data_IF_625361379508
#
_entry.id   IF_625361379508
#
_cell.length_a   1.000
_cell.length_b   1.000
_cell.length_c   1.000
_cell.angle_alpha   90.00
_cell.angle_beta   90.00
_cell.angle_gamma   90.00
#
_symmetry.space_group_name_H-M   'P 1'
#
loop_
_entity.id
_entity.type
_entity.pdbx_description
1 polymer ?
#
# COMPACT_ATOMS: atom_id res chain seq x y z
N UNK A 1 -0.68 6.72 -24.24
CA UNK A 1 -1.72 6.01 -23.34
C UNK A 1 -1.43 4.57 -22.99
N UNK A 2 -1.62 3.97 -21.48
CA UNK A 2 -1.74 2.34 -21.75
C UNK A 2 -2.25 1.51 -22.64
N UNK A 3 -1.33 0.77 -23.18
CA UNK A 3 -2.18 -0.44 -24.26
C UNK A 3 -2.44 -1.47 -23.74
N UNK A 4 -3.33 -1.62 -22.54
CA UNK A 4 -3.71 -2.49 -22.03
C UNK A 4 -4.95 -2.04 -20.96
N UNK A 5 -5.61 -0.60 -21.22
CA UNK A 5 -6.46 -0.26 -20.31
C UNK A 5 -5.91 -0.08 -18.90
N UNK A 6 -4.50 0.14 -18.51
CA UNK A 6 -3.94 0.25 -17.20
C UNK A 6 -3.58 -1.30 -16.63
N UNK A 7 -4.08 -2.47 -17.24
CA UNK A 7 -3.76 -3.95 -17.22
C UNK A 7 -2.23 -4.02 -16.91
N UNK A 8 -1.12 -4.23 -15.83
CA UNK A 8 0.18 -4.13 -15.79
C UNK A 8 0.70 -2.99 -15.12
N UNK A 9 -0.27 -1.85 -15.18
CA UNK A 9 0.37 -0.92 -14.68
C UNK A 9 0.72 -0.62 -12.93
N UNK A 10 1.19 -0.07 -12.49
CA UNK A 10 2.14 -0.65 -11.10
C UNK A 10 1.92 1.08 -10.52
N UNK A 11 2.02 0.93 -9.25
CA UNK A 11 2.10 2.35 -8.28
C UNK A 11 2.81 1.49 -6.73
N UNK A 12 3.87 2.59 -6.51
CA UNK A 12 4.47 2.04 -5.08
C UNK A 12 3.74 3.08 -3.74
N UNK A 13 3.17 2.74 -2.75
CA UNK A 13 3.70 3.14 -1.39
C UNK A 13 3.85 2.53 -0.10
N UNK A 14 4.11 3.45 0.80
CA UNK A 14 4.85 2.81 2.15
C UNK A 14 3.84 2.66 3.05
N UNK A 15 4.51 1.62 4.02
CA UNK A 15 3.45 1.31 5.02
C UNK A 15 3.62 2.99 6.08
N UNK A 16 2.20 3.22 6.08
CA UNK A 16 2.01 4.34 7.58
C UNK A 16 1.91 3.24 9.11
N UNK A 17 3.16 4.22 9.74
CA UNK A 17 3.39 3.12 11.05
C UNK A 17 3.35 3.91 12.08
N UNK A 18 3.42 3.53 13.23
CA UNK A 18 3.94 4.42 14.10
C UNK A 18 5.67 4.19 14.77
N UNK A 19 5.97 5.21 14.68
CA UNK A 19 7.33 5.03 14.22
C UNK A 19 7.84 4.86 15.60
N UNK A 20 7.52 4.85 16.99
CA UNK A 20 7.81 4.17 17.78
C UNK A 20 7.61 3.01 18.44
N UNK A 21 6.75 2.02 17.48
CA UNK A 21 6.73 0.68 17.51
C UNK A 21 7.38 0.28 16.29
N UNK A 22 8.01 0.27 15.49
CA UNK A 22 8.23 0.56 14.46
C UNK A 22 9.55 -0.28 14.19
N UNK A 23 10.08 -0.68 15.37
CA UNK A 23 11.64 -1.17 15.30
C UNK A 23 11.89 -2.38 15.46
N UNK A 24 12.89 -3.42 14.80
CA UNK A 24 12.84 -4.97 15.07
C UNK A 24 12.83 -5.20 15.76
N UNK A 25 13.08 -4.89 17.56
CA UNK A 25 12.95 -5.08 18.74
C UNK A 25 11.79 -4.86 19.06
N UNK A 26 11.12 -4.17 18.76
CA UNK A 26 9.34 -4.17 19.31
C UNK A 26 8.67 -5.39 18.51
N UNK A 27 9.21 -6.11 17.11
CA UNK A 27 8.76 -6.58 16.10
C UNK A 27 9.07 -8.02 16.02
N UNK A 28 10.77 -7.90 16.79
CA UNK A 28 11.52 -9.77 16.93
C UNK A 28 10.62 -10.69 16.59
N UNK A 29 10.79 -11.27 15.55
CA UNK A 29 9.82 -12.96 15.43
C UNK A 29 8.57 -12.65 15.57
N UNK A 30 7.93 -11.36 15.05
CA UNK A 30 6.50 -11.21 15.10
C UNK A 30 6.00 -10.58 13.91
N UNK A 31 4.93 -11.40 13.34
CA UNK A 31 4.09 -10.40 12.41
C UNK A 31 3.48 -9.45 12.81
N UNK A 32 3.22 -7.91 11.80
CA UNK A 32 2.32 -7.07 12.16
C UNK A 32 1.20 -7.30 11.36
N UNK A 33 -0.07 -6.93 11.74
CA UNK A 33 -1.39 -6.88 10.66
C UNK A 33 -1.23 -5.40 9.91
N UNK A 34 -1.40 -5.55 8.59
CA UNK A 34 -1.52 -4.20 8.15
C UNK A 34 -2.77 -4.12 7.18
N UNK A 35 -3.17 -2.87 6.82
CA UNK A 35 -4.51 -2.85 6.52
C UNK A 35 -4.26 -2.09 5.05
N UNK A 36 -4.89 -2.84 3.68
CA UNK A 36 -5.11 -1.96 2.25
C UNK A 36 -6.91 -1.43 2.40
N UNK A 37 -6.56 -0.25 2.26
CA UNK A 37 -7.80 0.75 2.24
C UNK A 37 -7.86 0.97 0.81
N UNK A 38 -9.13 0.60 0.04
CA UNK A 38 -9.13 1.54 -1.40
C UNK A 38 -10.36 2.15 -1.72
N UNK A 39 -10.39 3.31 -1.92
CA UNK A 39 -11.08 3.97 -3.19
C UNK A 39 -11.41 3.71 -4.47
N UNK A 40 -12.22 2.87 -4.90
CA UNK A 40 -11.86 2.50 -6.29
C UNK A 40 -12.83 3.36 -7.41
N UNK A 41 -12.03 3.45 -8.42
CA UNK A 41 -12.67 4.20 -9.64
C UNK A 41 -12.88 5.63 -9.03
N UNK A 42 -13.21 6.63 -10.29
CA UNK A 42 -13.54 7.55 -9.87
C UNK A 42 -14.34 7.99 -8.72
N UNK A 43 -14.28 8.19 -7.50
CA UNK A 43 -15.54 8.20 -6.77
C UNK A 43 -15.87 9.45 -6.43
N UNK A 44 -16.40 10.23 -7.45
CA UNK A 44 -17.03 11.52 -7.31
C UNK A 44 -18.53 11.59 -6.96
N UNK A 45 -19.32 10.83 -8.45
CA UNK A 45 -20.52 10.40 -7.86
C UNK A 45 -20.60 8.65 -9.10
N UNK A 46 -22.32 8.66 -8.86
CA UNK A 46 -22.33 7.18 -9.36
C UNK A 46 -21.81 7.37 -11.17
N UNK A 47 -22.25 8.33 -12.07
CA UNK A 47 -21.87 8.49 -13.30
C UNK A 47 -20.60 8.29 -13.36
N UNK A 48 -19.62 8.85 -13.07
CA UNK A 48 -18.21 9.17 -12.92
C UNK A 48 -17.41 7.65 -13.08
N UNK A 49 -18.26 7.13 -11.62
CA UNK A 49 -17.59 5.56 -11.16
C UNK A 49 -17.78 4.74 -12.44
N UNK A 50 -19.48 4.92 -13.48
CA UNK A 50 -19.88 3.77 -14.25
C UNK A 50 -18.90 4.29 -15.22
N UNK A 51 -18.67 5.57 -15.81
CA UNK A 51 -18.20 5.76 -16.94
C UNK A 51 -16.80 5.35 -17.23
N UNK A 52 -15.78 5.16 -15.74
CA UNK A 52 -14.70 5.09 -16.05
C UNK A 52 -14.60 4.45 -15.70
N UNK A 53 -12.82 2.93 -16.20
CA UNK A 53 -12.57 1.85 -15.98
C UNK A 53 -12.40 2.10 -13.84
N UNK A 54 -12.23 0.64 -13.35
CA UNK A 54 -11.81 0.59 -12.17
C UNK A 54 -11.01 -0.99 -11.54
N UNK A 55 -10.33 -0.64 -10.71
CA UNK A 55 -9.77 -2.31 -10.78
C UNK A 55 -10.77 -3.42 -10.23
N UNK A 56 -11.00 -4.02 -10.43
CA UNK A 56 -11.30 -5.78 -10.05
C UNK A 56 -10.57 -6.52 -9.44
N UNK A 57 -8.70 -6.37 -9.50
CA UNK A 57 -8.25 -7.38 -9.18
C UNK A 57 -6.96 -7.19 -9.36
N UNK A 58 -6.06 -7.04 -7.87
CA UNK A 58 -4.31 -6.30 -7.74
C UNK A 58 -3.63 -7.32 -6.95
N UNK A 59 -2.60 -7.66 -7.29
CA UNK A 59 -1.26 -8.21 -6.78
C UNK A 59 -0.36 -7.29 -5.91
N UNK A 60 -0.39 -7.07 -4.91
CA UNK A 60 0.54 -6.50 -4.01
C UNK A 60 1.71 -7.32 -3.31
N UNK A 61 2.97 -6.77 -3.76
CA UNK A 61 4.54 -7.47 -3.52
C UNK A 61 4.95 -6.54 -2.25
N UNK A 62 5.28 -7.46 -1.63
CA UNK A 62 5.57 -6.44 -0.29
C UNK A 62 7.00 -6.81 -0.28
N UNK A 63 7.60 -5.57 -0.10
CA UNK A 63 9.35 -5.18 0.09
C UNK A 63 9.10 -4.76 1.46
N UNK A 64 10.93 -5.27 2.40
CA UNK A 64 11.19 -4.91 3.56
C UNK A 64 12.32 -4.64 3.56
N UNK A 65 12.68 -4.07 4.15
CA UNK A 65 13.96 -2.79 4.56
C UNK A 65 14.02 -2.39 5.83
N UNK A 66 15.48 -2.66 6.01
CA UNK A 66 15.82 -2.05 7.25
C UNK A 66 16.62 -0.59 6.90
N UNK A 67 16.23 0.26 7.79
CA UNK A 67 17.05 1.07 8.12
C UNK A 67 16.58 2.57 9.11
N UNK A 68 16.95 3.25 9.43
CA UNK A 68 16.44 4.36 10.38
C UNK A 68 16.81 6.15 9.33
N UNK A 69 16.35 6.66 10.85
CA UNK A 69 17.25 8.40 10.39
C UNK A 69 18.59 8.42 11.38
N UNK A 70 19.29 9.33 10.89
CA UNK A 70 20.43 9.52 11.29
C UNK A 70 20.94 11.09 11.12
N UNK A 71 21.16 11.78 12.72
CA UNK A 71 21.61 13.04 12.81
C UNK A 71 23.25 13.71 12.46
N UNK A 72 23.48 12.54 12.01
CA UNK A 72 25.15 12.49 11.75
C UNK A 72 25.59 13.05 9.84
N UNK A 73 24.44 12.37 8.88
CA UNK A 73 24.07 13.14 7.89
C UNK A 73 23.25 13.97 7.74
N UNK A 74 23.06 15.61 7.95
CA UNK A 74 21.93 16.14 7.70
C UNK A 74 21.28 16.20 6.03
N UNK A 75 22.43 16.08 4.98
CA UNK A 75 22.19 15.91 3.83
C UNK A 75 21.00 14.87 3.49
N UNK A 76 21.95 13.66 4.10
CA UNK A 76 21.02 12.51 3.58
C UNK A 76 21.05 11.50 4.97
N UNK A 77 19.63 11.95 5.88
CA UNK A 77 19.61 11.17 6.83
C UNK A 77 19.40 10.21 6.82
N UNK A 78 18.95 9.17 5.61
CA UNK A 78 18.44 8.20 5.71
C UNK A 78 19.48 6.69 5.69
N UNK A 79 19.63 6.26 6.28
CA UNK A 79 20.72 5.06 6.80
C UNK A 79 19.66 3.68 6.24
N UNK A 80 20.32 3.10 5.02
CA UNK A 80 19.82 1.33 5.06
C UNK A 80 20.86 1.03 4.61
N UNK A 81 20.88 -0.69 5.69
CA UNK A 81 22.04 -1.53 5.77
C UNK A 81 22.05 -2.48 4.85
N UNK A 82 20.79 -2.81 3.65
CA UNK A 82 20.42 -3.88 3.21
C UNK A 82 19.66 -3.11 2.15
N UNK A 83 19.54 -3.62 0.53
CA UNK A 83 18.39 -3.39 -0.41
C UNK A 83 17.70 -4.10 -0.01
N UNK A 84 16.30 -3.46 -0.13
CA UNK A 84 14.62 -3.95 -0.52
C UNK A 84 14.37 -5.31 -0.82
N UNK A 85 14.35 -6.19 0.06
CA UNK A 85 13.75 -7.50 -0.09
C UNK A 85 12.71 -8.07 -0.41
N UNK A 86 12.55 -9.20 -1.11
CA UNK A 86 11.15 -9.59 -1.03
C UNK A 86 10.75 -10.05 0.11
N UNK A 87 9.39 -9.63 0.36
CA UNK A 87 8.36 -10.37 1.41
C UNK A 87 8.10 -11.35 1.54
N UNK A 88 6.57 -10.66 0.51
CA UNK A 88 5.33 -11.57 0.38
C UNK A 88 5.00 -10.83 -0.72
N UNK A 89 4.11 -12.21 -1.67
CA UNK A 89 3.11 -11.36 -2.43
C UNK A 89 1.60 -11.97 -1.91
N UNK A 90 1.06 -11.15 -2.40
CA UNK A 90 -0.51 -11.88 -2.62
C UNK A 90 -1.45 -11.26 -3.67
N UNK A 91 -2.86 -11.41 -3.88
CA UNK A 91 -3.55 -10.91 -4.58
C UNK A 91 -4.84 -10.42 -4.05
N UNK A 92 -5.51 -9.21 -4.09
CA UNK A 92 -7.01 -8.73 -3.76
C UNK A 92 -8.03 -8.66 -5.02
N UNK A 93 -9.37 -8.96 -4.84
CA UNK A 93 -10.26 -8.80 -5.41
C UNK A 93 -11.20 -7.39 -4.79
N UNK A 94 -11.17 -6.73 -5.31
CA UNK A 94 -12.11 -5.50 -4.96
C UNK A 94 -13.40 -5.99 -5.80
N UNK A 95 -14.84 -5.35 -4.87
CA UNK A 95 -15.89 -5.35 -5.61
C UNK A 95 -16.31 -3.70 -6.69
N UNK A 96 -17.00 -4.30 -7.05
CA UNK A 96 -17.54 -3.28 -7.87
C UNK A 96 -18.43 -2.04 -6.94
N UNK A 97 -17.82 -1.38 -6.38
CA UNK A 97 -18.63 -0.25 -5.61
C UNK A 97 -17.74 1.15 -5.20
N UNK A 98 -18.19 2.35 -5.87
CA UNK A 98 -18.04 3.70 -4.88
C UNK A 98 -17.75 3.19 -3.43
N UNK A 99 -18.00 2.61 -2.77
CA UNK A 99 -17.38 2.38 -1.33
C UNK A 99 -16.32 2.16 -1.04
N UNK A 100 -15.49 2.65 0.21
CA UNK A 100 -14.14 1.69 0.75
C UNK A 100 -14.22 0.52 1.19
N UNK A 101 -13.04 0.16 0.70
CA UNK A 101 -13.11 -1.58 0.87
C UNK A 101 -11.72 -1.24 1.71
N UNK A 102 -11.75 -2.34 2.53
CA UNK A 102 -10.91 -2.91 3.31
C UNK A 102 -9.99 -3.52 3.58
N UNK A 103 -8.83 -4.02 3.08
CA UNK A 103 -8.37 -5.51 3.53
C UNK A 103 -7.18 -5.94 4.94
N UNK A 104 -7.19 -7.00 5.23
CA UNK A 104 -5.97 -7.04 6.28
C UNK A 104 -5.49 -8.40 5.95
N UNK A 105 -3.89 -8.14 5.73
CA UNK A 105 -2.52 -9.12 5.94
C UNK A 105 -1.96 -8.92 6.93
N UNK A 106 -1.53 -10.09 7.45
CA UNK A 106 -0.70 -10.35 8.34
C UNK A 106 0.60 -10.40 7.71
N UNK A 107 1.32 -8.97 7.79
CA UNK A 107 3.24 -9.60 7.16
C UNK A 107 4.17 -9.92 8.72
N UNK A 108 5.33 -10.89 8.33
CA UNK A 108 5.84 -11.65 8.76
C UNK A 108 7.54 -10.83 9.09
N UNK A 109 8.43 -10.37 9.89
CA UNK A 109 9.25 -10.20 9.81
C UNK A 109 10.25 -11.21 8.62
N UNK A 110 10.86 -10.55 7.72
CA UNK A 110 11.75 -11.70 6.78
C UNK A 110 13.12 -11.37 6.94
N UNK A 111 13.34 -9.74 7.33
CA UNK A 111 14.68 -9.75 7.64
C UNK A 111 15.83 -10.13 8.85
N UNK A 112 16.97 -10.54 8.33
CA UNK A 112 17.67 -10.91 9.81
C UNK A 112 18.13 -9.15 10.17
N UNK A 113 18.14 -8.58 11.71
CA UNK A 113 18.42 -7.11 11.44
C UNK A 113 19.87 -7.13 11.51
N UNK A 114 21.15 -6.00 11.09
CA UNK A 114 21.66 -5.63 11.39
C UNK A 114 22.00 -5.25 12.92
N UNK A 115 20.80 -4.67 13.54
CA UNK A 115 20.57 -4.16 14.84
C UNK A 115 18.75 -4.26 14.88
N UNK A 116 18.23 -4.73 16.51
CA UNK A 116 17.46 -4.33 16.49
C UNK A 116 16.76 -3.35 16.92
N UNK A 117 17.16 -2.16 17.06
CA UNK A 117 17.39 -1.14 17.02
C UNK A 117 16.95 0.00 15.79
N UNK A 118 17.21 -1.14 14.63
CA UNK A 118 16.47 -0.13 13.36
C UNK A 118 15.29 -0.32 13.24
N UNK A 119 14.66 0.25 12.33
CA UNK A 119 13.00 0.23 11.70
C UNK A 119 12.86 -0.52 10.54
N UNK A 120 11.78 -1.31 10.56
CA UNK A 120 11.25 -2.26 9.57
C UNK A 120 10.80 -1.22 8.90
N UNK A 121 11.20 -1.15 7.63
CA UNK A 121 10.54 0.03 6.03
C UNK A 121 9.80 -1.09 5.48
N UNK A 122 8.39 -1.57 5.17
CA UNK A 122 8.03 -2.04 4.54
C UNK A 122 7.09 -1.13 2.93
N UNK A 123 7.45 -1.74 2.18
CA UNK A 123 7.33 -1.25 0.93
C UNK A 123 6.13 -1.78 -0.24
N UNK A 124 5.10 -1.24 -0.97
CA UNK A 124 4.15 -1.87 -1.20
C UNK A 124 3.61 -1.96 -2.93
N UNK A 125 4.62 -2.90 -3.79
CA UNK A 125 3.91 -2.54 -5.09
C UNK A 125 2.60 -3.06 -5.73
N UNK A 126 1.32 -2.13 -5.97
CA UNK A 126 0.47 -2.69 -5.84
C UNK A 126 0.02 -2.67 -7.64
N UNK A 127 0.30 -3.88 -8.27
CA UNK A 127 0.24 -4.01 -9.71
C UNK A 127 -1.82 -4.79 -10.12
N UNK A 128 -1.67 -3.87 -11.00
CA UNK A 128 -3.22 -3.85 -11.77
C UNK A 128 -3.47 -5.35 -12.72
N UNK A 129 -4.46 -6.46 -11.62
CA UNK A 129 -4.33 -7.73 -13.03
C UNK A 129 -5.78 -7.69 -13.85
N UNK A 130 -6.76 -7.12 -12.89
CA UNK A 130 -7.84 -7.12 -13.87
C UNK A 130 -8.69 -5.43 -13.85
N UNK A 131 -9.79 -5.55 -15.01
CA UNK A 131 -10.54 -4.16 -14.33
C UNK A 131 -11.71 -4.46 -14.68
N UNK A 132 -12.85 -3.90 -13.93
CA UNK A 132 -14.19 -3.43 -14.52
C UNK A 132 -13.89 -2.57 -15.60
N UNK A 133 -14.59 -2.96 -16.86
CA UNK A 133 -14.66 -1.64 -17.98
C UNK A 133 -15.61 -0.73 -17.76
N UNK A 134 -15.06 0.19 -18.24
CA UNK A 134 -15.85 1.84 -18.24
C UNK A 134 -16.97 1.93 -19.34
N UNK A 135 -18.40 2.41 -18.92
CA UNK A 135 -19.32 2.51 -20.35
C UNK A 135 -18.56 3.34 -21.28
N UNK A 136 -17.88 4.53 -21.19
CA UNK A 136 -17.23 5.57 -21.40
C UNK A 136 -15.98 5.66 -21.93
N UNK A 137 -15.18 5.75 -21.09
CA UNK A 137 -13.21 6.03 -20.86
C UNK A 137 -12.97 4.64 -21.15
N UNK A 138 -11.74 4.35 -21.44
CA UNK A 138 -10.71 3.55 -21.10
C UNK A 138 -9.53 3.85 -20.60
N UNK A 139 -10.12 4.35 -19.71
CA UNK A 139 -9.21 4.89 -18.55
C UNK A 139 -9.51 4.04 -17.35
N UNK A 140 -8.31 4.17 -16.47
CA UNK A 140 -8.40 3.12 -14.88
C UNK A 140 -8.06 4.19 -13.76
N UNK A 141 -9.34 4.28 -12.68
CA UNK A 141 -8.89 5.22 -11.51
C UNK A 141 -9.01 5.08 -10.76
N UNK A 142 -8.39 5.09 -9.80
CA UNK A 142 -8.12 4.93 -8.34
C UNK A 142 -8.22 6.23 -7.77
N UNK A 143 -9.34 6.28 -6.59
CA UNK A 143 -9.19 7.40 -6.29
C UNK A 143 -8.02 7.66 -5.08
N UNK A 144 -8.69 7.23 -4.06
CA UNK A 144 -7.27 6.44 -3.03
C UNK A 144 -7.04 5.43 -2.78
N UNK A 145 -5.15 4.92 -2.38
CA UNK A 145 -4.87 4.07 -1.84
C UNK A 145 -3.92 4.24 -0.61
N UNK A 146 -4.59 3.42 0.27
CA UNK A 146 -3.40 3.88 1.77
C UNK A 146 -3.36 2.12 2.21
N UNK A 147 -1.92 2.02 2.56
CA UNK A 147 -1.56 0.44 3.53
C UNK A 147 -0.85 1.78 4.65
N UNK A 148 -0.92 0.91 5.61
CA UNK A 148 -0.81 1.09 7.05
C UNK A 148 -1.05 -0.07 8.03
N UNK A 149 -0.20 -0.28 9.41
CA UNK A 149 -0.08 -0.89 10.28
C UNK A 149 -1.90 -1.07 11.26
N UNK A 150 -1.63 -2.09 11.98
CA UNK A 150 -2.33 -1.99 12.63
C UNK A 150 -2.26 -0.61 14.06
N UNK A 151 -1.17 -0.24 14.42
CA UNK A 151 -1.02 0.50 15.53
C UNK A 151 -1.24 2.16 15.20
N UNK A 152 -1.59 2.20 13.63
CA UNK A 152 -1.77 3.45 12.94
C UNK A 152 -3.75 3.38 12.67
N UNK A 153 -4.25 2.25 13.18
CA UNK A 153 -5.82 1.97 12.33
C UNK A 153 -6.44 3.28 13.37
N UNK A 154 -6.49 3.30 14.38
CA UNK A 154 -7.18 3.97 15.63
C UNK A 154 -7.60 5.69 14.76
N UNK A 155 -6.37 5.90 13.71
CA UNK A 155 -6.72 7.64 13.70
C UNK A 155 -6.81 7.42 11.51
N UNK A 156 -6.87 6.62 11.12
CA UNK A 156 -7.12 6.28 9.61
C UNK A 156 -8.20 5.73 9.02
N UNK A 157 -8.72 6.91 8.41
CA UNK A 157 -10.00 6.73 7.28
C UNK A 157 -9.53 7.33 6.39
N UNK A 158 -9.79 6.66 4.85
CA UNK A 158 -10.23 7.27 3.51
C UNK A 158 -11.00 8.73 3.96
N UNK A 159 -10.30 9.74 3.38
CA UNK A 159 -10.60 10.66 3.42
C UNK A 159 -11.58 11.22 2.10
N UNK A 160 -13.02 11.35 2.51
CA UNK A 160 -14.04 11.49 1.24
C UNK A 160 -14.67 13.05 1.71
N UNK A 161 -13.98 13.88 1.23
CA UNK A 161 -14.34 15.23 1.88
C UNK A 161 -15.43 15.22 0.60
N UNK A 162 -17.04 15.30 1.14
CA UNK A 162 -17.82 15.54 0.67
C UNK A 162 -18.18 17.08 0.69
N UNK A 163 -17.72 17.78 -0.23
CA UNK A 163 -18.47 19.28 -0.17
C UNK A 163 -19.80 18.78 -1.13
#
# INVERSE_FOLDING_TARGET
MSKNQGIGEWIYTYNDVNSNKNSYEELAGKSQKNYFSFLNGLAKDATSFAENGRIKKVRIDVYELEGGETMANLDDPLIYHNYPIENDTFELELKDTPEEQTFEREIFTKIKPQSIAYDRYLLFKLTILEIYPGTKSKNVFLTEFLAYSEDRKEGFKITRERK
#
